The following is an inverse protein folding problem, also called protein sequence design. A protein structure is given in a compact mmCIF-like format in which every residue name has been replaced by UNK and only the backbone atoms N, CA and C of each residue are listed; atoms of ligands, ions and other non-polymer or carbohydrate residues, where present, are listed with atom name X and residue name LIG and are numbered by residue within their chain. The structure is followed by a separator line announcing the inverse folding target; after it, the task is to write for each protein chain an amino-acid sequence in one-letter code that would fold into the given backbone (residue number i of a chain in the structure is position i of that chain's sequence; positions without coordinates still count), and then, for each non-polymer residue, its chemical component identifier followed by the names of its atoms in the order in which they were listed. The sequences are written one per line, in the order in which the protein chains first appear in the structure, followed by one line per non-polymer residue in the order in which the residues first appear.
data_IF_662068035754
#
_entry.id   IF_662068035754
#
_cell.length_a   1.000
_cell.length_b   1.000
_cell.length_c   1.000
_cell.angle_alpha   90.00
_cell.angle_beta   90.00
_cell.angle_gamma   90.00
#
_symmetry.space_group_name_H-M   'P 1'
#
loop_
_entity.id
_entity.type
_entity.pdbx_description
1 polymer ?
#
# COMPACT_ATOMS: atom_id res chain seq x y z
N UNK A 1 -3.87 12.39 -7.30
CA UNK A 1 -4.26 10.83 -8.12
C UNK A 1 -5.10 11.83 -9.37
N UNK A 2 -4.02 11.77 -10.61
CA UNK A 2 -4.81 11.66 -11.92
C UNK A 2 -5.54 10.38 -12.52
N UNK A 3 -6.98 10.29 -12.96
CA UNK A 3 -7.41 9.33 -13.77
C UNK A 3 -8.38 9.78 -15.38
N UNK A 4 -8.95 8.65 -15.84
CA UNK A 4 -9.33 9.20 -17.32
C UNK A 4 -10.70 8.66 -16.78
N UNK A 5 -11.91 9.73 -17.30
CA UNK A 5 -12.96 8.53 -17.71
C UNK A 5 -13.35 6.91 -17.39
N UNK A 6 -12.71 6.49 -18.64
CA UNK A 6 -12.45 4.71 -18.26
C UNK A 6 -12.00 4.23 -17.40
N UNK A 7 -10.93 5.04 -16.57
CA UNK A 7 -10.97 4.87 -15.06
C UNK A 7 -12.32 5.08 -14.11
N UNK A 8 -12.74 6.45 -14.13
CA UNK A 8 -13.47 6.87 -13.38
C UNK A 8 -14.90 5.48 -13.17
N UNK A 9 -15.41 5.04 -14.48
CA UNK A 9 -16.48 4.02 -14.62
C UNK A 9 -16.14 2.80 -14.38
N UNK A 10 -15.04 1.81 -14.30
CA UNK A 10 -14.74 1.08 -13.74
C UNK A 10 -14.56 1.59 -12.17
N UNK A 11 -14.46 2.04 -11.48
CA UNK A 11 -14.37 2.38 -9.86
C UNK A 11 -15.69 2.81 -9.19
N UNK A 12 -16.38 1.93 -9.01
CA UNK A 12 -17.94 1.36 -8.76
C UNK A 12 -17.59 2.17 -7.29
N UNK A 13 -16.72 1.98 -6.35
CA UNK A 13 -16.19 2.56 -5.17
C UNK A 13 -16.54 4.02 -5.58
N UNK A 14 -16.31 4.85 -6.22
CA UNK A 14 -16.19 6.22 -6.76
C UNK A 14 -17.35 6.61 -6.21
N UNK A 15 -17.94 6.54 -7.14
CA UNK A 15 -19.63 6.81 -6.64
C UNK A 15 -20.54 6.47 -5.21
N UNK A 16 -19.90 5.88 -4.82
CA UNK A 16 -20.23 5.67 -3.51
C UNK A 16 -19.40 6.51 -2.13
N UNK A 17 -18.01 6.85 -2.65
CA UNK A 17 -17.29 7.25 -1.92
C UNK A 17 -17.00 9.39 -2.05
N UNK A 18 -17.86 9.84 -2.94
CA UNK A 18 -18.66 11.04 -2.93
C UNK A 18 -17.83 11.65 -4.12
N UNK A 19 -18.53 12.33 -4.71
CA UNK A 19 -17.69 13.78 -5.57
C UNK A 19 -17.18 14.49 -4.86
N UNK A 20 -16.98 14.37 -3.53
CA UNK A 20 -16.16 15.38 -2.75
C UNK A 20 -14.77 15.27 -2.73
N UNK A 21 -13.81 14.30 -3.14
CA UNK A 21 -12.48 13.61 -3.13
C UNK A 21 -12.32 14.34 -4.77
N UNK A 22 -13.34 14.79 -5.68
CA UNK A 22 -12.79 15.16 -6.90
C UNK A 22 -12.39 16.52 -6.74
N UNK A 23 -10.88 17.23 -7.17
CA UNK A 23 -10.68 18.27 -6.53
C UNK A 23 -10.76 19.01 -7.77
N UNK A 24 -10.44 18.61 -9.22
CA UNK A 24 -10.33 19.06 -10.19
C UNK A 24 -11.27 18.18 -11.90
N UNK A 25 -11.54 18.78 -12.65
CA UNK A 25 -11.84 17.70 -13.58
C UNK A 25 -11.58 18.36 -15.29
N UNK A 26 -11.78 18.50 -16.06
CA UNK A 26 -11.33 18.79 -17.22
C UNK A 26 -11.50 17.83 -18.49
N UNK A 27 -11.01 18.41 -19.73
CA UNK A 27 -11.36 17.75 -20.98
C UNK A 27 -10.35 17.82 -21.78
N UNK A 28 -9.11 18.53 -20.93
CA UNK A 28 -7.68 18.26 -21.58
C UNK A 28 -6.72 18.25 -20.40
N UNK A 29 -5.66 17.56 -20.49
CA UNK A 29 -4.56 17.18 -19.26
C UNK A 29 -3.92 18.60 -19.09
N UNK A 30 -3.58 19.45 -20.09
CA UNK A 30 -3.47 21.10 -19.93
C UNK A 30 -4.57 21.73 -18.70
N UNK A 31 -5.61 21.92 -19.24
CA UNK A 31 -6.51 22.52 -18.17
C UNK A 31 -7.19 21.52 -16.72
N UNK A 32 -6.57 20.40 -16.75
CA UNK A 32 -6.62 19.69 -15.39
C UNK A 32 -5.12 20.65 -15.29
N UNK A 33 -4.25 20.85 -15.57
CA UNK A 33 -2.91 20.94 -14.98
C UNK A 33 -3.09 22.64 -14.30
N UNK A 34 -4.08 23.24 -15.37
CA UNK A 34 -4.46 25.06 -15.04
C UNK A 34 -5.13 24.79 -13.29
N UNK A 35 -5.98 24.18 -13.88
CA UNK A 35 -7.52 24.00 -12.69
C UNK A 35 -6.62 23.61 -11.08
N UNK A 36 -5.26 22.68 -11.66
CA UNK A 36 -4.26 22.56 -10.27
C UNK A 36 -3.49 23.67 -10.10
N UNK A 37 -3.35 24.44 -10.70
CA UNK A 37 -2.27 25.60 -10.57
C UNK A 37 -1.06 24.90 -10.47
N UNK A 38 -0.80 23.77 -11.52
CA UNK A 38 0.56 23.66 -11.58
C UNK A 38 1.30 24.09 -12.90
N UNK A 39 2.77 23.77 -12.49
CA UNK A 39 3.40 24.62 -13.47
C UNK A 39 3.45 23.94 -14.80
N UNK A 40 3.04 24.77 -16.40
CA UNK A 40 2.69 24.74 -17.41
C UNK A 40 4.13 22.95 -17.64
N UNK A 41 3.46 22.67 -18.69
CA UNK A 41 4.01 21.20 -18.91
C UNK A 41 4.20 19.45 -18.01
N UNK A 42 3.77 20.33 -16.80
CA UNK A 42 4.57 19.20 -15.42
C UNK A 42 3.60 18.16 -15.90
N UNK A 43 2.58 18.38 -16.16
CA UNK A 43 1.28 17.24 -15.79
C UNK A 43 1.30 16.64 -17.05
N UNK A 44 1.37 17.48 -18.13
CA UNK A 44 1.43 16.73 -19.66
C UNK A 44 2.74 16.02 -20.03
N UNK A 45 3.44 16.18 -19.63
CA UNK A 45 4.68 15.31 -19.55
C UNK A 45 4.87 14.18 -19.09
N UNK A 46 4.14 14.68 -17.72
CA UNK A 46 4.20 13.04 -16.77
C UNK A 46 3.29 11.93 -17.61
N UNK A 47 1.83 12.78 -18.12
CA UNK A 47 0.95 11.49 -18.33
C UNK A 47 1.79 11.12 -19.51
N UNK A 48 2.30 11.80 -20.78
CA UNK A 48 2.76 11.16 -22.13
C UNK A 48 3.72 10.49 -21.69
N UNK A 49 4.97 10.86 -20.74
CA UNK A 49 5.74 9.53 -19.93
C UNK A 49 5.62 8.08 -19.99
N UNK A 50 3.94 8.33 -18.75
CA UNK A 50 3.36 7.37 -18.29
C UNK A 50 2.84 6.59 -19.51
N UNK A 51 2.01 7.34 -20.51
CA UNK A 51 1.36 7.01 -21.48
C UNK A 51 2.19 5.58 -21.91
N UNK A 52 3.48 6.43 -22.67
CA UNK A 52 4.58 6.00 -23.08
C UNK A 52 4.76 4.23 -23.04
N UNK A 53 4.87 3.98 -21.90
CA UNK A 53 5.28 2.81 -21.04
C UNK A 53 4.03 2.11 -20.78
N UNK A 54 2.65 2.76 -20.24
CA UNK A 54 1.63 1.73 -20.08
C UNK A 54 0.70 1.70 -21.15
N UNK A 55 1.06 1.93 -22.63
CA UNK A 55 0.65 1.21 -23.55
C UNK A 55 1.35 -0.32 -23.80
N UNK A 56 2.30 -0.45 -23.45
CA UNK A 56 3.16 -2.24 -23.04
C UNK A 56 2.66 -2.50 -22.16
N UNK A 57 1.99 -2.03 -21.03
CA UNK A 57 1.49 -2.79 -20.13
C UNK A 57 2.96 -2.13 -18.97
N UNK A 58 3.49 -1.44 -18.90
CA UNK A 58 4.63 -1.38 -18.28
C UNK A 58 4.98 -0.11 -17.40
N UNK A 59 5.43 0.07 -16.51
CA UNK A 59 5.45 1.10 -15.41
C UNK A 59 6.94 1.46 -14.75
N UNK A 60 8.23 1.84 -15.59
CA UNK A 60 9.70 2.00 -15.46
C UNK A 60 9.51 2.75 -14.22
N UNK A 61 8.75 3.85 -13.74
CA UNK A 61 9.42 3.90 -12.29
C UNK A 61 8.53 3.72 -11.07
N UNK A 62 7.47 2.85 -11.38
CA UNK A 62 6.85 2.73 -10.30
C UNK A 62 6.27 1.55 -10.16
N UNK A 63 7.10 0.42 -11.06
CA UNK A 63 6.60 -0.98 -11.48
C UNK A 63 5.27 -1.53 -10.95
N UNK A 64 4.21 -0.58 -11.37
CA UNK A 64 2.87 -0.62 -11.25
C UNK A 64 2.57 -2.16 -12.37
N UNK A 65 1.70 -3.10 -11.58
CA UNK A 65 1.73 -4.25 -11.95
C UNK A 65 0.93 -4.16 -13.54
N UNK A 66 1.51 -5.06 -14.47
CA UNK A 66 0.61 -4.49 -15.93
C UNK A 66 -1.02 -4.77 -15.61
N UNK A 67 -1.50 -5.28 -14.86
CA UNK A 67 -2.76 -5.82 -15.06
C UNK A 67 -3.90 -4.51 -14.44
N UNK A 68 -3.04 -3.81 -13.73
CA UNK A 68 -3.49 -2.22 -13.44
C UNK A 68 -2.81 -1.35 -14.14
N UNK A 69 -1.59 -1.42 -15.17
CA UNK A 69 -1.58 -0.10 -16.12
C UNK A 69 -2.17 -0.19 -17.14
N UNK A 70 -2.39 1.21 -17.25
CA UNK A 70 -3.49 1.28 -18.55
C UNK A 70 -2.90 3.04 -19.15
N UNK A 71 -2.75 3.55 -19.93
CA UNK A 71 -2.52 4.47 -20.52
C UNK A 71 -3.86 5.46 -20.26
N UNK A 72 -3.75 7.01 -19.43
CA UNK A 72 -4.58 7.58 -19.33
C UNK A 72 -4.79 8.74 -20.58
N UNK A 73 -6.09 8.43 -21.31
CA UNK A 73 -6.39 8.79 -23.10
C UNK A 73 -7.66 9.53 -23.09
N UNK A 74 -8.64 8.64 -22.10
CA UNK A 74 -9.83 9.18 -22.75
C UNK A 74 -10.53 10.31 -21.68
N UNK A 75 -11.15 11.23 -22.27
CA UNK A 75 -11.90 12.50 -21.45
C UNK A 75 -12.77 12.20 -20.76
N UNK A 76 -13.46 13.14 -19.96
CA UNK A 76 -12.88 13.82 -19.09
C UNK A 76 -11.72 13.57 -18.02
N UNK A 77 -10.20 14.40 -17.79
CA UNK A 77 -9.75 13.77 -17.02
C UNK A 77 -10.04 14.26 -15.49
N UNK A 78 -9.93 13.54 -14.60
CA UNK A 78 -10.29 13.74 -12.91
C UNK A 78 -8.70 13.48 -12.29
N UNK A 79 -8.96 14.72 -11.49
CA UNK A 79 -7.77 14.77 -10.48
C UNK A 79 -8.48 14.66 -8.59
N UNK A 80 -8.00 13.72 -8.03
CA UNK A 80 -8.46 13.62 -6.48
C UNK A 80 -7.01 13.97 -5.45
N UNK A 81 -7.50 14.25 -4.84
CA UNK A 81 -6.73 15.16 -3.42
C UNK A 81 -6.13 13.64 -2.94
N UNK A 82 -4.76 13.21 -3.50
CA UNK A 82 -4.00 12.02 -2.42
C UNK A 82 -4.19 12.46 -0.82
N UNK A 83 -4.83 12.73 -0.10
CA UNK A 83 -5.45 13.15 1.21
C UNK A 83 -4.24 12.22 2.13
N UNK A 84 -4.07 11.24 2.32
CA UNK A 84 -3.09 10.01 2.90
C UNK A 84 -3.11 8.89 2.52
N UNK A 85 -1.84 8.22 2.64
CA UNK A 85 -1.60 6.84 2.38
C UNK A 85 -2.36 6.11 4.12
N UNK A 86 -3.70 5.57 3.37
CA UNK A 86 -4.42 4.95 4.62
C UNK A 86 -3.59 3.74 4.55
N UNK A 87 -2.20 3.40 5.56
CA UNK A 87 -1.86 2.27 5.92
C UNK A 87 -2.60 1.64 7.03
N UNK A 88 -2.78 0.98 6.77
CA UNK A 88 -3.46 0.25 8.14
C UNK A 88 -2.76 -0.17 8.71
N UNK A 89 -1.42 -0.93 8.58
CA UNK A 89 -0.40 -1.61 9.43
C UNK A 89 0.94 -2.49 7.94
N UNK A 90 1.64 -2.22 8.11
CA UNK A 90 2.50 -3.16 7.15
C UNK A 90 2.40 -4.70 7.25
N UNK A 91 2.77 -5.11 6.55
CA UNK A 91 3.81 -6.96 6.07
C UNK A 91 4.83 -7.08 6.42
N UNK A 92 5.55 -6.05 6.64
CA UNK A 92 6.76 -5.90 7.22
C UNK A 92 7.14 -5.77 8.69
N UNK A 93 8.06 -6.73 8.97
CA UNK A 93 8.58 -6.18 10.25
C UNK A 93 9.71 -7.39 11.05
N UNK A 94 9.41 -7.85 12.25
CA UNK A 94 10.01 -8.79 12.73
C UNK A 94 10.05 -10.30 11.97
N UNK A 95 10.86 -10.79 11.60
CA UNK A 95 10.67 -12.35 11.23
C UNK A 95 11.07 -13.25 12.56
N UNK A 96 9.75 -13.69 13.01
CA UNK A 96 9.16 -14.78 14.44
C UNK A 96 9.42 -16.13 14.16
N UNK A 97 9.21 -16.97 14.72
CA UNK A 97 9.09 -18.46 14.81
C UNK A 97 7.23 -18.73 15.08
N UNK A 98 7.37 -19.62 15.60
CA UNK A 98 5.71 -20.43 16.54
C UNK A 98 5.74 -20.35 17.72
N UNK A 99 7.37 -20.06 18.60
CA UNK A 99 6.98 -19.31 19.82
C UNK A 99 6.69 -18.06 19.65
N UNK A 100 7.04 -16.86 19.01
CA UNK A 100 6.88 -15.56 18.75
C UNK A 100 8.69 -15.02 19.55
N UNK A 101 9.50 -15.64 19.02
CA UNK A 101 11.24 -15.22 19.35
C UNK A 101 11.18 -14.91 18.10
N UNK A 102 11.80 -13.84 17.56
CA UNK A 102 12.98 -12.73 16.55
C UNK A 102 13.84 -13.87 16.27
N UNK A 103 13.82 -13.90 14.82
CA UNK A 103 15.16 -14.96 14.03
C UNK A 103 15.83 -13.76 14.05
N UNK A 104 17.27 -14.26 13.90
CA UNK A 104 18.49 -13.32 13.53
C UNK A 104 18.16 -13.44 11.49
N UNK A 105 18.46 -12.53 11.01
CA UNK A 105 18.62 -12.58 9.95
C UNK A 105 20.17 -13.03 9.43
N UNK A 106 21.00 -13.63 10.09
CA UNK A 106 21.87 -14.35 9.73
C UNK A 106 21.71 -15.56 9.16
N UNK A 107 21.16 -16.49 9.95
CA UNK A 107 21.05 -17.80 10.16
C UNK A 107 19.86 -18.19 10.60
N UNK A 108 18.78 -17.70 10.63
CA UNK A 108 17.21 -18.06 11.12
C UNK A 108 17.51 -18.34 12.57
N UNK A 109 18.37 -18.73 13.39
CA UNK A 109 18.49 -18.95 14.49
C UNK A 109 17.24 -17.95 15.39
N UNK A 110 17.08 -18.29 16.46
CA UNK A 110 16.21 -17.55 17.31
C UNK A 110 16.97 -16.78 18.32
N UNK A 111 17.03 -15.22 18.57
CA UNK A 111 17.51 -14.59 18.97
C UNK A 111 17.19 -14.86 21.13
N UNK A 112 18.29 -15.11 21.67
CA UNK A 112 17.35 -15.56 23.04
C UNK A 112 17.08 -14.35 23.99
N UNK A 113 15.98 -14.41 24.49
CA UNK A 113 15.23 -13.44 25.16
C UNK A 113 14.45 -12.41 24.41
N UNK A 114 14.51 -12.49 22.94
CA UNK A 114 13.94 -11.24 21.92
C UNK A 114 12.55 -11.94 21.40
N UNK A 115 11.57 -11.31 21.74
CA UNK A 115 10.18 -11.96 21.40
C UNK A 115 9.08 -10.69 20.80
N UNK A 116 9.16 -10.71 19.36
CA UNK A 116 7.95 -10.12 18.96
C UNK A 116 6.43 -10.49 18.65
N UNK A 117 5.56 -9.86 18.75
CA UNK A 117 4.29 -9.92 18.19
C UNK A 117 3.05 -8.63 17.66
N UNK A 118 2.23 -9.19 16.72
CA UNK A 118 1.35 -8.34 16.65
C UNK A 118 2.42 -7.47 15.28
N UNK A 119 1.74 -6.52 15.04
CA UNK A 119 2.20 -5.19 14.23
C UNK A 119 3.74 -5.53 13.64
N UNK A 120 3.82 -5.46 15.04
CA UNK A 120 5.68 -5.49 14.70
C UNK A 120 6.66 -6.72 13.99
N UNK A 121 5.77 -7.81 13.68
CA UNK A 121 5.87 -9.51 13.60
C UNK A 121 5.78 -9.56 12.35
N UNK A 122 6.34 -10.10 11.44
CA UNK A 122 6.33 -10.28 10.09
C UNK A 122 6.42 -12.33 9.88
N UNK A 123 6.03 -12.63 8.62
CA UNK A 123 5.83 -13.98 7.89
C UNK A 123 4.58 -14.66 8.66
N UNK A 124 3.16 -13.52 9.61
CA UNK A 124 2.08 -14.37 9.89
C UNK A 124 1.41 -14.47 9.26
N UNK A 125 0.84 -13.28 8.40
CA UNK A 125 -0.38 -13.20 7.45
C UNK A 125 -0.04 -13.42 6.07
N UNK A 126 1.55 -13.63 5.98
CA UNK A 126 1.90 -13.87 4.32
C UNK A 126 2.34 -12.38 3.68
N UNK A 127 2.03 -12.22 2.32
CA UNK A 127 2.64 -11.08 1.43
C UNK A 127 1.23 -10.46 1.20
N UNK A 128 -0.08 -10.53 1.73
CA UNK A 128 -1.12 -10.54 1.47
C UNK A 128 -2.85 -9.96 2.51
N UNK A 129 -3.43 -8.97 2.07
CA UNK A 129 -4.32 -8.91 3.24
C UNK A 129 -5.40 -10.12 3.14
N UNK A 130 -5.13 -10.72 4.64
CA UNK A 130 -6.16 -12.31 4.49
C UNK A 130 -7.79 -12.01 5.50
N UNK A 131 -8.05 -10.28 5.52
CA UNK A 131 -9.33 -10.45 5.84
C UNK A 131 -9.27 -9.32 7.01
N UNK A 132 -10.61 -8.90 7.18
CA UNK A 132 -10.80 -7.94 8.36
C UNK A 132 -10.70 -8.63 9.79
N UNK A 133 -9.74 -8.48 11.22
CA UNK A 133 -9.76 -9.22 12.12
C UNK A 133 -8.39 -10.12 12.06
N UNK A 134 -7.72 -10.15 10.83
CA UNK A 134 -6.55 -11.00 11.37
C UNK A 134 -5.17 -10.42 11.84
N UNK A 135 -4.75 -8.83 11.82
CA UNK A 135 -4.34 -8.33 12.73
C UNK A 135 -4.73 -8.44 14.25
N UNK A 136 -5.85 -8.21 14.61
CA UNK A 136 -5.97 -8.38 15.81
C UNK A 136 -6.14 -10.08 16.37
N UNK A 137 -6.27 -11.43 15.77
CA UNK A 137 -6.10 -12.30 15.94
C UNK A 137 -4.55 -12.54 16.02
N UNK A 138 -3.43 -11.95 15.26
CA UNK A 138 -2.57 -11.85 15.35
C UNK A 138 -1.53 -11.51 16.90
N UNK A 139 -2.34 -10.85 16.84
CA UNK A 139 -2.11 -9.80 18.07
C UNK A 139 -1.61 -10.57 19.13
N UNK A 140 -3.58 -10.73 19.98
CA UNK A 140 -3.80 -11.34 20.43
C UNK A 140 -2.60 -13.40 20.67
N UNK A 141 -2.84 -13.59 19.49
CA UNK A 141 -2.49 -15.32 19.45
C UNK A 141 -1.18 -15.06 19.63
N UNK A 142 -0.26 -14.13 19.04
CA UNK A 142 1.42 -14.27 19.16
C UNK A 142 2.10 -13.56 20.28
N UNK A 143 1.21 -12.41 21.18
CA UNK A 143 1.05 -12.02 22.55
C UNK A 143 0.91 -12.86 23.73
N UNK A 144 0.10 -13.61 23.60
CA UNK A 144 0.00 -14.79 24.56
C UNK A 144 0.37 -15.85 24.65
N UNK A 145 1.47 -16.03 23.48
CA UNK A 145 2.41 -17.15 23.17
C UNK A 145 3.70 -16.16 23.52
N UNK A 146 4.01 -15.06 23.27
CA UNK A 146 5.37 -14.63 23.84
C UNK A 146 5.20 -14.23 25.17
N UNK A 147 3.84 -14.03 26.02
CA UNK A 147 3.85 -13.78 27.62
C UNK A 147 4.19 -15.07 28.15
N UNK A 148 3.80 -16.34 27.43
CA UNK A 148 3.89 -17.47 27.82
C UNK A 148 5.48 -18.11 27.99
N UNK A 149 6.23 -17.80 27.21
CA UNK A 149 7.52 -18.34 26.57
C UNK A 149 8.78 -17.63 27.81
N UNK A 150 8.19 -16.38 27.60
CA UNK A 150 8.88 -15.00 28.67
C UNK A 150 8.71 -15.64 29.85
N UNK A 151 7.99 -15.56 30.71
CA UNK A 151 7.43 -16.45 32.13
C UNK A 151 7.69 -17.43 32.36
N UNK A 152 7.91 -18.32 31.74
CA UNK A 152 9.06 -19.68 31.71
C UNK A 152 10.54 -19.46 31.51
N UNK A 153 11.13 -18.47 31.25
CA UNK A 153 12.67 -18.23 30.96
C UNK A 153 13.58 -18.47 32.24
N UNK A 154 14.38 -18.65 32.25
CA UNK A 154 15.05 -18.33 33.96
C UNK A 154 15.05 -16.56 33.69
N UNK A 155 15.42 -16.40 35.20
CA UNK A 155 15.88 -15.15 35.00
C UNK A 155 16.86 -14.64 34.68
N UNK A 156 17.54 -13.52 34.02
CA UNK A 156 18.76 -13.30 33.41
C UNK A 156 19.33 -12.71 34.78
N UNK A 157 21.00 -13.18 34.64
CA UNK A 157 22.24 -13.29 35.55
C UNK A 157 22.59 -11.70 35.05
#
# INVERSE_FOLDING_TARGET
MVFDQQTYDQMEEISEVGADVIVAQAETIGALAEALQMPAGTLENTIAYYNEYAQKGEDPLWMKRPAYTRPISQPPFYAVAATTLNGLFTYGGLKINTDAQVLSAMDDSPISGLYSAGRNASDILGTGYCGSGASVASCYTFGRIAGRKVAGEEAWA
#
